data_IF_824348165861
#
_entry.id   IF_824348165861
#
_cell.length_a   1.000
_cell.length_b   1.000
_cell.length_c   1.000
_cell.angle_alpha   90.00
_cell.angle_beta   90.00
_cell.angle_gamma   90.00
#
_symmetry.space_group_name_H-M   'P 1'
#
loop_
_entity.id
_entity.type
_entity.pdbx_description
1 polymer ?
#
# COMPACT_ATOMS: atom_id res chain seq x y z
N UNK A 1 -14.59 13.02 -16.77
CA UNK A 1 -14.87 11.57 -16.11
C UNK A 1 -13.72 10.41 -15.97
N UNK A 2 -13.76 9.81 -14.80
CA UNK A 2 -12.21 9.04 -14.52
C UNK A 2 -12.19 8.05 -15.88
N UNK A 3 -13.30 7.32 -16.03
CA UNK A 3 -13.34 6.05 -16.62
C UNK A 3 -12.88 6.41 -18.53
N UNK A 4 -13.09 7.64 -18.55
CA UNK A 4 -12.79 7.84 -19.95
C UNK A 4 -10.92 7.99 -20.22
N UNK A 5 -10.32 8.27 -19.20
CA UNK A 5 -8.77 9.09 -18.81
C UNK A 5 -7.79 7.92 -18.23
N UNK A 6 -8.73 6.78 -18.04
CA UNK A 6 -7.90 5.83 -17.33
C UNK A 6 -7.07 4.82 -18.24
N UNK A 7 -5.99 5.23 -18.46
CA UNK A 7 -5.16 4.20 -19.23
C UNK A 7 -5.33 2.45 -19.84
N UNK A 8 -5.43 2.11 -18.68
CA UNK A 8 -5.85 0.38 -18.51
C UNK A 8 -7.03 0.33 -19.29
N UNK A 9 -6.60 -1.14 -19.92
CA UNK A 9 -7.32 -1.78 -20.84
C UNK A 9 -7.80 -2.90 -19.91
N UNK A 10 -7.54 -3.11 -18.38
CA UNK A 10 -8.25 -4.14 -17.76
C UNK A 10 -9.35 -3.78 -17.53
N UNK A 11 -10.44 -4.92 -17.42
CA UNK A 11 -11.89 -4.63 -17.12
C UNK A 11 -12.30 -4.22 -15.80
N UNK A 12 -11.22 -4.91 -14.82
CA UNK A 12 -11.83 -4.67 -13.15
C UNK A 12 -11.08 -3.30 -12.85
N UNK A 13 -10.31 -2.80 -13.60
CA UNK A 13 -10.05 -1.58 -13.05
C UNK A 13 -10.30 -0.46 -13.69
N UNK A 14 -11.12 -0.63 -15.70
CA UNK A 14 -12.29 0.54 -15.66
C UNK A 14 -13.24 0.40 -14.84
N UNK A 15 -13.98 -1.10 -14.36
CA UNK A 15 -14.61 -1.20 -13.33
C UNK A 15 -14.22 -0.07 -12.20
N UNK A 16 -13.61 0.16 -11.35
CA UNK A 16 -12.98 0.45 -10.09
C UNK A 16 -12.90 1.91 -10.74
N UNK A 17 -12.77 2.27 -11.96
CA UNK A 17 -12.59 4.12 -12.49
C UNK A 17 -13.63 4.40 -12.67
N UNK A 18 -14.90 3.67 -13.15
CA UNK A 18 -16.02 3.90 -12.91
C UNK A 18 -16.84 3.98 -11.68
N UNK A 19 -16.46 3.42 -10.52
CA UNK A 19 -17.53 3.12 -9.22
C UNK A 19 -16.11 3.94 -7.93
N UNK A 20 -15.42 4.13 -8.41
CA UNK A 20 -14.22 4.44 -7.09
C UNK A 20 -15.27 6.02 -5.93
N UNK A 21 -16.08 6.50 -6.73
CA UNK A 21 -16.64 7.57 -5.68
C UNK A 21 -17.93 7.94 -5.77
N UNK A 22 -18.59 6.36 -6.38
CA UNK A 22 -20.28 6.25 -6.37
C UNK A 22 -20.61 6.55 -4.41
N UNK A 23 -19.70 6.71 -3.68
CA UNK A 23 -19.72 6.59 -1.87
C UNK A 23 -20.53 7.79 -1.81
N UNK A 24 -19.43 8.95 -2.26
CA UNK A 24 -19.50 10.46 -2.21
C UNK A 24 -20.96 11.07 -1.87
N UNK A 25 -22.04 10.25 -2.46
CA UNK A 25 -23.40 11.25 -2.16
C UNK A 25 -24.04 10.89 -1.02
N UNK A 26 -23.37 9.64 -0.40
CA UNK A 26 -23.81 9.07 1.20
C UNK A 26 -23.21 9.74 2.21
N UNK A 27 -21.86 10.20 1.75
CA UNK A 27 -20.95 11.30 3.13
C UNK A 27 -20.59 12.15 3.15
N UNK A 28 -21.45 13.07 1.26
CA UNK A 28 -21.50 14.46 1.59
C UNK A 28 -21.93 15.62 2.96
N UNK A 29 -21.24 16.02 3.30
CA UNK A 29 -21.48 17.09 4.06
C UNK A 29 -21.18 18.95 3.56
N UNK A 30 -22.18 19.88 4.21
CA UNK A 30 -21.71 20.87 3.78
C UNK A 30 -22.52 20.97 2.73
N UNK A 31 -22.40 22.55 2.41
CA UNK A 31 -22.93 22.94 1.00
C UNK A 31 -22.44 23.76 -0.02
N UNK A 32 -22.69 23.83 -1.21
CA UNK A 32 -22.01 24.62 -2.60
C UNK A 32 -20.36 23.79 -2.37
N UNK A 33 -19.60 24.99 -2.45
CA UNK A 33 -18.46 24.99 -2.41
C UNK A 33 -17.39 24.15 -1.03
N UNK A 34 -18.72 23.99 -0.14
CA UNK A 34 -17.89 23.45 1.04
C UNK A 34 -18.52 21.69 1.67
N UNK A 35 -18.80 21.55 0.25
CA UNK A 35 -18.74 20.12 0.63
C UNK A 35 -17.43 19.37 0.28
N UNK A 36 -17.39 18.35 1.33
CA UNK A 36 -16.46 17.32 1.69
C UNK A 36 -17.39 15.89 2.00
N UNK A 37 -16.30 15.26 1.21
CA UNK A 37 -16.51 13.36 1.10
C UNK A 37 -15.85 12.74 1.89
N UNK A 38 -15.14 13.05 3.11
CA UNK A 38 -14.52 12.55 3.66
C UNK A 38 -15.58 10.74 3.69
N UNK A 39 -14.06 10.05 3.97
CA UNK A 39 -14.23 8.39 4.42
C UNK A 39 -15.14 7.55 3.17
N UNK A 40 -15.38 8.59 1.85
CA UNK A 40 -16.48 8.10 0.63
C UNK A 40 -15.57 6.33 0.27
N UNK A 41 -14.28 6.46 0.42
CA UNK A 41 -13.70 5.42 -0.32
C UNK A 41 -13.86 3.69 0.16
N UNK A 42 -14.47 3.48 1.98
CA UNK A 42 -15.11 3.32 2.45
C UNK A 42 -16.55 2.51 2.18
N UNK A 43 -17.44 3.69 1.81
CA UNK A 43 -18.60 3.68 1.20
C UNK A 43 -18.37 2.63 -0.15
N UNK A 44 -17.62 3.25 -0.71
CA UNK A 44 -17.67 2.97 -2.64
C UNK A 44 -17.02 1.38 -2.59
N UNK A 45 -15.93 1.01 -1.25
CA UNK A 45 -15.76 -0.51 -1.06
C UNK A 45 -16.72 -1.33 -0.78
N UNK A 46 -17.29 -0.96 0.22
CA UNK A 46 -18.91 -1.45 0.42
C UNK A 46 -19.55 -2.07 -0.42
N UNK A 47 -19.78 -0.68 -1.45
CA UNK A 47 -20.60 -0.76 -2.75
C UNK A 47 -20.09 -1.93 -3.74
N UNK A 48 -18.77 -1.56 -3.96
CA UNK A 48 -18.07 -2.52 -4.82
C UNK A 48 -17.89 -4.07 -4.37
N UNK A 49 -18.01 -4.56 -2.90
CA UNK A 49 -17.95 -5.49 -2.74
C UNK A 49 -19.27 -6.13 -3.07
N UNK A 50 -20.44 -6.07 -2.62
CA UNK A 50 -22.02 -5.93 -3.20
C UNK A 50 -22.29 -6.35 -4.92
N UNK A 51 -21.60 -5.14 -5.39
CA UNK A 51 -21.38 -5.02 -6.74
C UNK A 51 -21.05 -6.65 -7.73
N UNK A 52 -19.61 -6.73 -6.66
CA UNK A 52 -18.97 -8.11 -7.28
C UNK A 52 -19.52 -9.54 -6.80
N UNK A 53 -20.21 -9.50 -5.51
CA UNK A 53 -20.99 -10.77 -5.28
C UNK A 53 -22.32 -10.99 -6.19
N UNK A 54 -22.75 -9.90 -6.54
CA UNK A 54 -24.20 -9.94 -7.28
C UNK A 54 -23.72 -10.26 -8.80
N UNK A 55 -22.56 -9.80 -9.80
CA UNK A 55 -22.29 -10.44 -10.76
C UNK A 55 -21.37 -11.32 -10.70
N UNK A 56 -21.14 -12.31 -9.95
CA UNK A 56 -20.52 -13.51 -9.60
C UNK A 56 -19.51 -13.82 -9.85
N UNK A 57 -18.29 -12.64 -9.68
CA UNK A 57 -17.15 -12.55 -9.51
C UNK A 57 -16.36 -13.63 -9.24
N UNK A 58 -14.84 -13.88 -9.49
CA UNK A 58 -14.16 -15.09 -8.70
C UNK A 58 -13.75 -14.26 -7.68
N UNK A 59 -13.42 -14.79 -6.33
CA UNK A 59 -12.88 -14.21 -5.12
C UNK A 59 -11.98 -13.33 -5.44
N UNK A 60 -10.93 -13.70 -6.55
CA UNK A 60 -9.92 -12.78 -6.90
C UNK A 60 -9.87 -11.76 -7.62
N UNK A 61 -10.98 -11.36 -8.75
CA UNK A 61 -11.56 -10.52 -8.97
C UNK A 61 -12.41 -9.64 -8.08
N UNK A 62 -13.40 -10.18 -7.37
CA UNK A 62 -13.50 -9.82 -6.20
C UNK A 62 -12.74 -8.51 -5.22
N UNK A 63 -11.79 -9.10 -4.65
CA UNK A 63 -10.61 -8.50 -3.87
C UNK A 63 -9.98 -7.29 -4.82
N UNK A 64 -9.58 -8.13 -5.72
CA UNK A 64 -8.45 -6.95 -6.58
C UNK A 64 -9.82 -6.03 -7.06
N UNK A 65 -11.36 -5.60 -7.53
CA UNK A 65 -12.01 -4.49 -7.05
C UNK A 65 -11.76 -4.00 -6.19
N UNK A 66 -12.19 -4.49 -5.08
CA UNK A 66 -12.86 -3.95 -3.53
C UNK A 66 -10.95 -3.29 -2.94
N UNK A 67 -9.50 -3.48 -3.10
CA UNK A 67 -8.49 -3.04 -3.34
C UNK A 67 -8.24 -1.35 -4.02
N UNK A 68 -8.53 -1.42 -5.21
CA UNK A 68 -8.38 -0.96 -6.01
C UNK A 68 -9.59 0.48 -5.84
N UNK A 69 -10.92 0.61 -5.47
CA UNK A 69 -11.50 0.80 -4.91
C UNK A 69 -11.48 1.81 -3.65
N UNK A 70 -11.42 0.60 -2.78
CA UNK A 70 -11.07 1.07 -1.33
C UNK A 70 -9.53 1.69 -1.03
N UNK A 71 -8.75 1.89 -1.65
CA UNK A 71 -7.43 2.49 -1.74
C UNK A 71 -6.81 3.40 -2.75
N UNK A 72 -8.06 3.53 -3.50
CA UNK A 72 -7.65 5.10 -4.56
C UNK A 72 -7.89 6.28 -4.05
N UNK A 73 -7.93 6.41 -2.90
CA UNK A 73 -7.66 7.74 -2.23
C UNK A 73 -6.37 7.22 -1.42
N UNK A 74 -5.24 7.51 -2.29
CA UNK A 74 -3.80 7.87 -1.50
C UNK A 74 -2.79 9.19 -1.05
N UNK A 75 -2.07 9.41 -0.41
CA UNK A 75 -1.73 10.87 -0.24
C UNK A 75 -0.33 10.35 -1.62
N UNK A 76 0.11 11.54 -2.44
CA UNK A 76 1.39 11.83 -2.74
C UNK A 76 1.99 13.22 -1.92
N UNK A 77 2.56 13.13 -0.96
CA UNK A 77 3.44 14.23 0.13
C UNK A 77 5.02 14.35 -0.54
N UNK A 78 5.95 15.23 -0.19
CA UNK A 78 7.36 15.55 -0.02
C UNK A 78 8.19 14.43 1.49
N UNK A 79 6.80 14.75 2.06
CA UNK A 79 6.91 14.76 3.66
C UNK A 79 6.48 13.06 3.93
N UNK A 80 5.94 12.24 3.12
CA UNK A 80 5.95 11.29 3.39
C UNK A 80 6.95 10.25 3.75
N UNK A 81 6.94 9.33 5.17
CA UNK A 81 8.11 8.50 5.07
C UNK A 81 7.84 7.02 4.33
N UNK A 82 9.00 6.73 3.95
CA UNK A 82 9.31 5.06 2.99
C UNK A 82 8.03 4.33 4.16
N UNK A 83 8.07 4.31 5.46
CA UNK A 83 7.05 3.40 6.03
C UNK A 83 5.47 3.68 5.53
N UNK A 84 5.54 4.80 5.42
CA UNK A 84 4.29 5.64 4.90
C UNK A 84 3.64 4.57 3.38
N UNK A 85 4.67 4.67 2.61
CA UNK A 85 4.77 4.64 1.09
C UNK A 85 4.60 2.57 1.23
N UNK A 86 5.23 1.79 2.09
CA UNK A 86 5.43 0.71 2.40
C UNK A 86 4.43 -0.04 2.80
N UNK A 87 3.80 0.74 3.40
CA UNK A 87 2.23 0.52 4.46
C UNK A 87 1.20 0.50 2.87
N UNK A 88 1.40 1.60 2.66
CA UNK A 88 0.58 1.32 1.25
C UNK A 88 0.66 0.28 0.27
N UNK A 89 1.95 0.39 -0.25
CA UNK A 89 2.46 -0.76 -0.95
C UNK A 89 1.66 -2.39 -0.33
N UNK A 90 1.64 -2.63 1.41
CA UNK A 90 1.35 -4.30 1.60
C UNK A 90 -0.25 -4.25 1.79
N UNK A 91 -1.25 -2.61 1.88
CA UNK A 91 -2.06 -2.38 1.68
C UNK A 91 -3.08 -2.84 -0.12
N UNK A 92 -2.27 -2.40 -0.65
CA UNK A 92 -2.31 -2.22 -2.38
C UNK A 92 -1.77 -3.91 -2.93
N UNK A 93 -1.10 -4.69 -2.59
CA UNK A 93 -0.08 -5.66 -3.04
C UNK A 93 0.70 -5.05 -4.24
N UNK A 94 1.87 -5.47 -4.47
CA UNK A 94 2.52 -4.98 -5.70
C UNK A 94 2.32 -5.26 -6.50
N UNK A 95 1.20 -6.36 -6.77
CA UNK A 95 0.83 -6.62 -8.34
C UNK A 95 -0.20 -5.56 -8.77
N UNK A 96 -0.61 -5.00 -7.74
CA UNK A 96 -1.84 -4.38 -7.91
C UNK A 96 -1.43 -2.33 -8.34
N UNK A 97 -0.05 -2.34 -8.01
CA UNK A 97 0.46 -0.81 -8.21
C UNK A 97 0.52 -0.46 -9.42
N UNK A 98 0.39 -0.52 -10.22
CA UNK A 98 0.91 -0.38 -11.83
C UNK A 98 -0.62 0.33 -12.26
N UNK A 99 -1.99 -0.68 -12.13
CA UNK A 99 -3.32 -0.25 -11.84
C UNK A 99 -3.84 1.06 -10.85
N UNK A 100 -3.43 1.01 -9.97
CA UNK A 100 -3.36 1.77 -8.86
C UNK A 100 -3.11 3.06 -9.44
N UNK A 101 -2.08 3.30 -9.66
CA UNK A 101 -1.63 4.62 -10.50
C UNK A 101 -2.25 5.11 -11.81
N UNK A 102 -2.46 3.66 -12.86
CA UNK A 102 -4.00 3.77 -14.20
C UNK A 102 -4.74 4.99 -13.82
N UNK A 103 -5.57 4.29 -12.71
CA UNK A 103 -6.62 4.89 -11.47
C UNK A 103 -6.51 6.14 -11.09
N UNK A 104 -4.95 6.66 -11.15
CA UNK A 104 -5.20 7.69 -10.07
C UNK A 104 -5.06 9.24 -11.76
N UNK A 105 -4.52 8.48 -12.38
CA UNK A 105 -4.58 8.82 -13.72
C UNK A 105 -5.98 9.35 -14.18
N UNK A 106 -6.47 8.38 -13.84
CA UNK A 106 -8.40 8.42 -14.50
C UNK A 106 -8.89 9.37 -13.65
N UNK A 107 -8.81 9.16 -12.56
CA UNK A 107 -9.33 10.48 -10.93
C UNK A 107 -9.13 11.73 -11.68
N UNK A 108 -7.58 11.91 -11.86
CA UNK A 108 -7.04 13.50 -11.67
C UNK A 108 -7.57 13.92 -13.15
N UNK A 109 -7.20 13.45 -14.27
CA UNK A 109 -8.25 13.86 -15.49
C UNK A 109 -9.48 13.97 -15.64
N UNK A 110 -10.18 13.10 -14.90
CA UNK A 110 -11.65 13.31 -14.37
C UNK A 110 -12.08 14.65 -13.78
N UNK A 111 -11.33 14.51 -13.22
CA UNK A 111 -11.35 16.00 -12.13
C UNK A 111 -10.84 17.23 -12.53
N UNK A 112 -10.63 17.02 -14.12
CA UNK A 112 -9.68 18.47 -14.61
C UNK A 112 -8.29 18.77 -14.06
N UNK A 113 -7.91 17.92 -13.46
CA UNK A 113 -6.51 17.93 -12.87
C UNK A 113 -5.56 18.11 -14.36
N UNK A 114 -3.83 18.25 -13.99
CA UNK A 114 -3.22 17.78 -15.15
C UNK A 114 -2.96 16.11 -14.53
N UNK A 115 -2.56 15.49 -15.42
CA UNK A 115 -2.52 14.12 -15.63
C UNK A 115 -1.23 13.50 -13.95
N UNK A 116 -0.13 14.79 -14.49
CA UNK A 116 0.96 14.24 -13.24
C UNK A 116 0.95 15.91 -12.84
N UNK A 117 2.06 15.97 -11.53
CA UNK A 117 2.75 16.77 -11.03
C UNK A 117 3.84 16.07 -10.12
N UNK A 118 5.13 17.02 -10.09
CA UNK A 118 6.17 16.64 -9.13
C UNK A 118 5.58 15.70 -8.55
N UNK A 119 5.47 16.19 -7.26
CA UNK A 119 4.66 15.45 -5.92
C UNK A 119 4.41 13.57 -6.63
N UNK A 120 3.56 13.64 -7.59
CA UNK A 120 3.00 12.13 -8.29
C UNK A 120 4.51 11.26 -8.90
N UNK A 121 5.16 11.85 -9.47
CA UNK A 121 6.60 11.74 -9.93
C UNK A 121 7.50 11.24 -9.15
N UNK A 122 7.36 11.76 -7.99
CA UNK A 122 8.53 12.05 -6.90
C UNK A 122 7.77 10.30 -6.11
N UNK A 123 6.56 10.14 -5.57
CA UNK A 123 6.00 9.10 -5.45
C UNK A 123 5.82 7.93 -5.98
N UNK A 124 6.34 8.08 -7.17
CA UNK A 124 6.32 6.58 -7.96
C UNK A 124 7.34 6.72 -8.04
N UNK A 125 8.95 7.21 -8.33
CA UNK A 125 9.94 7.20 -8.04
C UNK A 125 10.44 6.30 -7.14
N UNK A 126 9.70 6.94 -5.18
CA UNK A 126 10.15 6.48 -3.96
C UNK A 126 9.26 5.42 -4.18
N UNK A 127 7.85 4.90 -4.52
CA UNK A 127 7.47 3.63 -4.56
C UNK A 127 8.13 2.63 -5.58
N UNK A 128 9.31 3.06 -6.26
CA UNK A 128 10.01 1.90 -6.76
C UNK A 128 10.95 1.19 -5.62
N UNK A 129 11.72 2.58 -4.99
CA UNK A 129 13.02 2.27 -4.28
C UNK A 129 12.84 1.67 -3.40
N UNK A 130 11.22 1.96 -2.58
CA UNK A 130 10.91 0.85 -1.31
C UNK A 130 10.51 -0.57 -2.09
N UNK A 131 9.80 -0.99 -2.88
CA UNK A 131 10.09 -1.99 -3.41
C UNK A 131 11.25 -2.97 -3.67
N UNK A 132 12.37 -2.44 -3.41
CA UNK A 132 13.44 -3.09 -3.54
C UNK A 132 13.76 -3.59 -2.28
N UNK A 133 13.37 -2.77 -0.68
CA UNK A 133 13.66 -3.12 0.62
C UNK A 133 12.86 -3.81 0.96
N UNK A 134 13.42 -4.73 2.34
CA UNK A 134 12.77 -5.89 2.56
C UNK A 134 11.00 -5.56 3.13
N UNK A 135 9.83 -6.29 2.98
CA UNK A 135 8.76 -5.51 3.09
C UNK A 135 8.15 -6.01 4.67
N UNK A 136 9.03 -7.31 4.83
CA UNK A 136 8.56 -8.59 6.51
C UNK A 136 9.76 -8.62 6.77
N UNK A 137 9.56 -9.33 8.12
CA UNK A 137 10.26 -9.63 8.83
C UNK A 137 10.92 -11.00 7.92
N UNK A 138 10.25 -11.54 7.50
CA UNK A 138 10.48 -12.93 6.25
C UNK A 138 11.55 -12.68 5.02
N UNK A 139 11.97 -11.01 4.97
CA UNK A 139 12.94 -10.74 3.61
C UNK A 139 13.79 -10.63 4.85
N UNK A 140 14.25 -10.18 6.30
CA UNK A 140 15.73 -10.51 6.45
C UNK A 140 16.38 -11.70 5.68
N UNK A 141 17.57 -11.50 6.25
CA UNK A 141 18.68 -12.69 5.88
C UNK A 141 19.45 -13.20 7.00
N UNK A 142 18.60 -12.94 8.04
CA UNK A 142 18.59 -14.06 9.05
C UNK A 142 17.21 -14.75 9.72
N UNK A 143 17.40 -15.65 10.33
CA UNK A 143 15.71 -16.12 10.75
C UNK A 143 16.06 -16.46 12.21
N UNK A 144 14.97 -16.94 13.20
CA UNK A 144 15.18 -17.22 13.82
C UNK A 144 15.94 -18.41 14.79
N UNK A 145 16.23 -19.02 13.88
CA UNK A 145 17.69 -20.11 14.64
C UNK A 145 18.58 -19.19 14.88
N UNK A 146 19.03 -18.31 13.61
CA UNK A 146 20.06 -17.57 14.09
C UNK A 146 20.20 -16.66 15.21
N UNK A 147 18.94 -16.53 15.66
CA UNK A 147 19.03 -15.02 16.83
C UNK A 147 19.49 -16.67 18.36
N UNK A 148 18.50 -17.53 18.39
CA UNK A 148 18.49 -18.12 19.27
C UNK A 148 20.20 -19.11 19.65
N UNK A 149 20.56 -19.52 18.15
CA UNK A 149 21.87 -19.66 18.58
C UNK A 149 23.19 -18.84 18.95
N UNK A 150 22.87 -17.47 18.46
CA UNK A 150 24.05 -16.54 18.81
C UNK A 150 23.37 -15.88 20.42
N UNK A 151 22.31 -15.72 20.80
CA UNK A 151 21.98 -15.29 22.06
C UNK A 151 21.75 -16.44 22.64
N UNK A 152 21.62 -17.98 22.66
CA UNK A 152 21.67 -18.67 23.57
C UNK A 152 19.82 -18.87 24.17
N UNK A 153 18.81 -18.23 23.65
CA UNK A 153 17.65 -18.51 24.46
C UNK A 153 16.79 -19.44 23.14
N UNK A 154 15.62 -19.89 24.04
CA UNK A 154 14.85 -20.74 23.80
C UNK A 154 14.07 -19.98 22.97
N UNK A 155 13.15 -21.05 21.73
CA UNK A 155 11.78 -20.58 20.87
C UNK A 155 10.89 -19.62 21.72
N UNK A 156 10.43 -18.46 21.66
CA UNK A 156 9.18 -18.07 21.96
C UNK A 156 9.33 -16.92 21.70
N UNK A 157 8.41 -15.84 22.09
CA UNK A 157 7.96 -14.70 21.74
C UNK A 157 9.36 -13.64 21.56
N UNK A 158 9.99 -13.77 22.18
CA UNK A 158 10.86 -13.24 22.17
C UNK A 158 12.03 -12.97 21.34
N UNK A 159 12.32 -14.15 20.36
CA UNK A 159 12.91 -14.05 19.15
C UNK A 159 11.92 -13.44 17.81
N UNK A 160 10.75 -13.66 18.15
CA UNK A 160 9.99 -12.47 16.81
C UNK A 160 10.07 -11.26 17.34
N UNK A 161 10.26 -10.53 18.59
CA UNK A 161 10.35 -9.07 19.16
C UNK A 161 12.01 -8.57 18.53
N UNK A 162 12.98 -9.33 18.65
CA UNK A 162 14.36 -9.32 18.20
C UNK A 162 14.35 -9.35 16.65
N UNK A 163 13.78 -10.59 16.49
CA UNK A 163 13.77 -10.12 14.48
C UNK A 163 12.95 -8.65 14.03
N UNK A 164 11.73 -8.74 14.67
CA UNK A 164 11.27 -7.55 14.52
C UNK A 164 11.68 -5.92 14.68
N UNK A 165 12.64 -5.75 15.84
CA UNK A 165 13.61 -5.04 15.89
C UNK A 165 14.66 -4.57 14.93
N UNK A 166 15.17 -5.78 14.57
CA UNK A 166 15.91 -5.95 13.31
C UNK A 166 15.47 -5.55 12.08
N UNK A 167 14.49 -6.45 12.03
CA UNK A 167 13.52 -5.74 10.99
C UNK A 167 13.27 -4.29 10.67
N UNK A 168 12.72 -3.38 11.78
CA UNK A 168 12.42 -1.93 11.63
C UNK A 168 13.61 -0.95 11.75
N UNK A 169 14.68 -1.80 12.13
CA UNK A 169 16.26 -0.82 11.89
C UNK A 169 16.31 -1.17 10.62
N UNK A 170 16.57 -1.85 9.91
CA UNK A 170 16.74 -1.97 8.75
C UNK A 170 15.48 -1.70 7.47
N UNK A 171 14.34 -1.36 7.77
CA UNK A 171 13.42 -0.99 7.55
C UNK A 171 13.62 0.98 7.63
N UNK A 172 14.51 1.42 8.73
CA UNK A 172 14.10 2.88 8.79
C UNK A 172 15.83 2.85 8.15
N UNK A 173 16.27 1.79 7.53
CA UNK A 173 17.58 2.32 6.61
C UNK A 173 18.57 2.69 7.72
N UNK A 174 18.52 2.19 9.28
CA UNK A 174 19.73 2.51 10.07
C UNK A 174 20.58 1.01 9.93
N UNK A 175 20.52 -0.14 9.19
CA UNK A 175 20.80 -1.44 9.25
C UNK A 175 21.06 -2.11 7.75
N UNK A 176 21.91 -2.39 7.41
CA UNK A 176 21.65 -3.22 6.02
C UNK A 176 21.12 -4.48 6.03
N UNK A 177 20.01 -4.75 4.90
CA UNK A 177 19.76 -6.09 4.47
C UNK A 177 20.46 -6.97 4.17
N UNK A 178 21.84 -7.07 4.81
CA UNK A 178 23.10 -7.93 4.77
C UNK A 178 23.36 -8.94 5.88
N UNK A 179 23.09 -10.49 5.47
CA UNK A 179 23.30 -11.21 6.76
C UNK A 179 24.55 -11.13 8.12
N UNK A 180 25.31 -10.68 7.30
CA UNK A 180 26.60 -10.48 8.51
C UNK A 180 26.85 -8.73 9.02
N UNK A 181 26.18 -8.02 8.76
CA UNK A 181 25.61 -6.83 9.08
C UNK A 181 24.50 -7.10 9.88
N UNK A 182 23.42 -7.77 9.92
CA UNK A 182 22.14 -9.00 10.57
C UNK A 182 22.82 -9.22 12.09
N UNK A 183 23.84 -10.60 11.48
CA UNK A 183 24.16 -11.31 12.75
C UNK A 183 25.54 -10.41 13.50
N UNK A 184 25.98 -9.77 13.52
CA UNK A 184 26.69 -8.21 14.10
C UNK A 184 25.67 -7.87 15.01
N UNK A 185 24.88 -7.72 14.45
CA UNK A 185 23.63 -6.63 15.23
C UNK A 185 22.81 -7.74 16.47
N UNK A 186 22.52 -8.48 16.00
CA UNK A 186 22.13 -9.87 16.91
C UNK A 186 23.69 -10.22 18.02
N UNK A 187 24.24 -10.33 17.46
CA UNK A 187 25.96 -10.17 18.72
C UNK A 187 25.60 -8.71 19.60
N UNK A 188 25.54 -7.53 19.42
CA UNK A 188 25.64 -6.80 20.03
C UNK A 188 24.27 -5.75 20.79
N UNK A 189 23.23 -7.55 20.67
CA UNK A 189 21.71 -7.40 22.11
C UNK A 189 22.58 -7.95 23.01
N UNK A 190 23.59 -7.59 23.70
CA UNK A 190 23.91 -7.70 24.90
C UNK A 190 22.63 -8.40 26.31
N UNK A 191 22.09 -9.51 26.45
CA UNK A 191 21.05 -9.95 27.27
C UNK A 191 21.88 -9.98 28.23
#
# INVERSE_FOLDING_TARGET
MSLKNCPSNDPIVRLAALIHDVGKPVVVKGEGESQTFYNHELVSAGIARKLAKNLKFSKKEAERLNILVRWHMFTVDDRQTDSAIRRFVRNVGKENLEDMLALRTGDRLGGGAKETSWRLEEFKKRLGEVQIQPFSVTDLKINGRDVMEILGIPPGPKVGEILSQIFKEVEDQKLKNEREVQLKKVKSLKM
#
